data_IF_823958939807
#
_entry.id   IF_823958939807
#
_cell.length_a   1.000
_cell.length_b   1.000
_cell.length_c   1.000
_cell.angle_alpha   90.00
_cell.angle_beta   90.00
_cell.angle_gamma   90.00
#
_symmetry.space_group_name_H-M   'P 1'
#
loop_
_entity.id
_entity.type
_entity.pdbx_description
1 polymer ?
#
# COMPACT_ATOMS: atom_id res chain seq x y z
N UNK A 1 5.56 -1.98 -2.19
CA UNK A 1 5.98 -1.60 -3.29
C UNK A 1 6.02 0.36 -2.50
N UNK A 2 6.62 -0.08 -1.11
CA UNK A 2 7.20 1.72 -0.61
C UNK A 2 5.62 2.63 -0.96
N UNK A 3 4.52 1.71 -0.25
CA UNK A 3 3.36 2.49 -0.72
C UNK A 3 3.16 4.25 -0.82
N UNK A 4 2.79 4.55 -1.62
CA UNK A 4 2.21 6.21 -2.14
C UNK A 4 3.63 7.02 -2.18
N UNK A 5 4.80 6.68 -2.19
CA UNK A 5 5.92 7.26 -1.98
C UNK A 5 6.46 7.46 -3.53
N UNK A 6 6.03 6.53 -4.53
CA UNK A 6 6.32 6.39 -5.82
C UNK A 6 5.17 7.00 -6.56
N UNK A 7 5.85 8.00 -7.67
CA UNK A 7 4.99 8.15 -9.08
C UNK A 7 4.16 6.84 -9.67
N UNK A 8 2.96 6.67 -9.91
CA UNK A 8 2.27 5.53 -10.89
C UNK A 8 3.25 5.33 -11.44
N UNK A 9 3.91 5.70 -12.81
CA UNK A 9 4.95 5.41 -13.90
C UNK A 9 6.18 4.56 -13.24
N UNK A 10 6.60 5.66 -11.81
CA UNK A 10 7.66 4.87 -11.65
C UNK A 10 7.53 3.25 -10.98
N UNK A 11 6.09 3.02 -10.63
CA UNK A 11 6.07 1.27 -10.03
C UNK A 11 6.13 0.37 -10.93
N UNK A 12 5.26 0.86 -11.97
CA UNK A 12 5.11 0.58 -13.24
C UNK A 12 6.88 0.24 -13.43
N UNK A 13 7.64 1.25 -14.26
CA UNK A 13 8.95 0.88 -14.40
C UNK A 13 9.59 0.03 -13.48
N UNK A 14 9.88 -0.32 -12.22
CA UNK A 14 10.32 -0.93 -11.50
C UNK A 14 9.85 -2.31 -11.54
N UNK A 15 8.04 -2.87 -11.79
CA UNK A 15 7.94 -3.85 -12.32
C UNK A 15 8.45 -4.50 -13.11
N UNK A 16 8.48 -3.59 -14.23
CA UNK A 16 8.93 -3.65 -15.59
C UNK A 16 10.61 -4.41 -15.61
N UNK A 17 11.07 -3.53 -14.49
CA UNK A 17 12.82 -4.07 -14.11
C UNK A 17 12.50 -5.29 -13.45
N UNK A 18 11.68 -5.60 -12.73
CA UNK A 18 11.63 -6.85 -12.00
C UNK A 18 11.79 -8.18 -12.49
N UNK A 19 10.76 -7.94 -13.13
CA UNK A 19 9.74 -9.03 -14.10
C UNK A 19 10.93 -10.09 -14.89
N UNK A 20 11.99 -8.86 -16.03
CA UNK A 20 12.46 -9.89 -16.87
C UNK A 20 14.07 -10.89 -16.31
N UNK A 21 14.30 -10.24 -14.90
CA UNK A 21 15.25 -10.56 -14.23
C UNK A 21 14.68 -11.60 -13.34
N UNK A 22 13.93 -12.42 -13.12
CA UNK A 22 13.09 -12.91 -12.11
C UNK A 22 13.15 -14.72 -12.92
N UNK A 23 13.64 -15.37 -12.49
CA UNK A 23 13.15 -17.07 -12.77
C UNK A 23 12.39 -17.43 -12.34
N UNK A 24 12.05 -18.44 -12.72
CA UNK A 24 11.10 -19.29 -12.42
C UNK A 24 11.28 -19.66 -11.03
N UNK A 25 9.82 -19.55 -9.99
CA UNK A 25 10.18 -20.05 -8.13
C UNK A 25 10.62 -18.72 -7.71
N UNK A 26 10.92 -17.40 -8.35
CA UNK A 26 11.14 -16.51 -7.96
C UNK A 26 10.27 -15.88 -6.98
N UNK A 27 10.39 -14.68 -5.98
CA UNK A 27 8.58 -14.27 -4.93
C UNK A 27 8.81 -12.91 -4.78
N UNK A 28 8.26 -12.65 -5.19
CA UNK A 28 8.30 -10.70 -5.01
C UNK A 28 6.70 -10.58 -3.59
N UNK A 29 7.20 -9.81 -2.85
CA UNK A 29 6.37 -8.86 -2.13
C UNK A 29 6.26 -7.60 -1.85
N UNK A 30 5.05 -6.65 -1.53
CA UNK A 30 5.05 -5.58 -1.89
C UNK A 30 3.46 -4.97 -1.24
N UNK A 31 3.78 -3.95 -0.51
CA UNK A 31 2.71 -3.02 0.14
C UNK A 31 2.05 -1.94 -1.12
N UNK A 32 1.07 -2.05 -1.20
CA UNK A 32 0.38 -1.10 -2.32
C UNK A 32 -0.64 -0.17 -2.31
N UNK A 33 -0.92 0.52 -3.20
CA UNK A 33 -2.69 1.15 -2.85
C UNK A 33 -2.35 2.75 -2.91
N UNK A 34 -3.30 3.55 -2.30
CA UNK A 34 -3.52 4.53 -2.28
C UNK A 34 -2.82 5.11 -0.09
N UNK A 35 -1.81 5.73 0.01
CA UNK A 35 -1.65 5.95 1.32
C UNK A 35 -2.90 7.33 1.62
N UNK A 36 -2.90 8.42 0.88
CA UNK A 36 -4.62 9.06 0.77
C UNK A 36 -5.18 8.83 0.92
N UNK A 37 -6.49 8.85 1.72
CA UNK A 37 -7.61 8.49 0.87
C UNK A 37 -8.14 9.39 0.49
N UNK A 38 -9.00 9.01 -0.58
CA UNK A 38 -9.84 9.87 -1.65
C UNK A 38 -10.65 10.53 -1.02
N UNK A 39 -11.44 10.02 -0.32
CA UNK A 39 -12.51 10.37 0.29
C UNK A 39 -12.76 11.90 1.18
N UNK A 40 -13.76 12.82 1.50
CA UNK A 40 -14.04 13.94 2.23
C UNK A 40 -13.48 13.80 3.78
N UNK A 41 -13.55 12.04 3.93
CA UNK A 41 -13.62 11.56 5.29
C UNK A 41 -12.05 11.25 5.80
N UNK A 42 -11.43 10.24 4.99
CA UNK A 42 -10.59 9.85 4.93
C UNK A 42 -9.45 11.02 5.00
N UNK A 43 -9.40 12.06 3.83
CA UNK A 43 -9.01 13.39 3.92
C UNK A 43 -8.95 14.69 5.48
N UNK A 44 -10.05 14.54 5.92
CA UNK A 44 -10.67 14.66 7.55
C UNK A 44 -9.53 14.04 8.36
N UNK A 45 -9.79 12.52 8.37
CA UNK A 45 -9.09 11.66 9.65
C UNK A 45 -7.59 12.12 9.41
N UNK A 46 -6.77 12.34 7.93
CA UNK A 46 -5.24 12.32 7.94
C UNK A 46 -4.88 13.36 8.19
N UNK A 47 -5.78 15.10 8.22
CA UNK A 47 -5.58 16.11 8.95
C UNK A 47 -5.73 15.95 10.28
N UNK A 48 -6.32 15.45 11.09
CA UNK A 48 -6.60 14.69 12.27
C UNK A 48 -4.90 14.37 12.98
N UNK A 49 -4.77 13.47 12.25
CA UNK A 49 -3.67 12.31 12.79
C UNK A 49 -1.76 13.80 12.36
N UNK A 50 -2.30 14.38 11.24
CA UNK A 50 -1.10 15.68 11.16
C UNK A 50 -1.34 16.66 12.44
N UNK A 51 -2.33 17.10 12.14
CA UNK A 51 -2.36 17.77 14.03
C UNK A 51 -2.32 17.07 15.12
N UNK A 52 -2.62 15.96 15.11
CA UNK A 52 -1.74 14.93 16.53
C UNK A 52 -0.45 15.20 16.52
N UNK A 53 0.07 15.08 15.27
CA UNK A 53 2.10 14.48 15.09
C UNK A 53 2.43 16.11 15.74
N UNK A 54 2.09 17.14 15.05
CA UNK A 54 2.27 18.65 15.40
C UNK A 54 2.49 19.02 16.85
N UNK A 55 1.23 18.60 17.54
CA UNK A 55 1.27 18.65 18.99
C UNK A 55 1.93 17.90 19.91
N UNK A 56 2.68 16.63 19.13
CA UNK A 56 3.51 16.04 19.76
C UNK A 56 5.05 16.50 19.25
N UNK A 57 4.98 17.61 18.81
CA UNK A 57 6.37 17.99 18.12
C UNK A 57 7.02 17.43 16.65
N UNK A 58 5.98 16.84 16.29
CA UNK A 58 6.58 15.98 15.17
C UNK A 58 5.85 16.74 13.55
N UNK A 59 6.32 17.55 13.47
CA UNK A 59 5.77 18.28 11.80
C UNK A 59 5.99 17.24 10.05
N UNK A 60 5.26 16.09 10.17
CA UNK A 60 5.13 15.87 9.25
C UNK A 60 4.11 15.25 8.00
N UNK A 61 3.87 15.58 7.27
CA UNK A 61 3.15 16.10 6.17
C UNK A 61 2.85 14.95 5.28
N UNK A 62 2.24 13.34 5.71
CA UNK A 62 2.22 12.52 5.07
C UNK A 62 1.53 12.83 3.67
N UNK A 63 0.73 13.43 3.63
CA UNK A 63 -0.19 13.96 2.37
C UNK A 63 0.94 15.02 1.16
N UNK A 64 1.87 15.47 2.15
CA UNK A 64 2.62 16.25 0.47
C UNK A 64 3.96 15.29 0.45
N UNK A 65 4.13 13.67 0.99
CA UNK A 65 5.09 12.75 0.95
C UNK A 65 4.78 11.64 0.19
N UNK A 66 3.26 12.03 -0.21
CA UNK A 66 2.87 10.77 -0.85
C UNK A 66 2.24 11.65 -2.14
N UNK A 67 2.22 10.93 -3.41
CA UNK A 67 1.73 10.71 -4.67
C UNK A 67 0.39 11.15 -4.24
N UNK A 68 -0.55 11.98 -5.29
CA UNK A 68 -2.33 11.42 -5.41
C UNK A 68 -2.43 10.98 -6.86
N UNK A 69 -3.07 9.96 -6.96
CA UNK A 69 -3.23 9.49 -8.23
C UNK A 69 -3.88 7.93 -7.74
N UNK A 70 -4.70 7.57 -9.25
CA UNK A 70 -4.46 6.22 -8.95
C UNK A 70 -3.81 5.62 -9.27
N UNK A 71 -3.33 4.77 -8.24
CA UNK A 71 -1.94 3.92 -7.90
C UNK A 71 -2.15 2.59 -9.11
N UNK A 72 -0.76 1.89 -9.32
CA UNK A 72 -1.33 0.59 -10.48
C UNK A 72 -1.73 -0.95 -9.44
N UNK A 73 -2.55 -1.09 -9.85
CA UNK A 73 -2.84 -3.06 -9.57
C UNK A 73 -1.83 -3.20 -9.66
N UNK A 74 -0.37 -3.25 -8.72
CA UNK A 74 0.69 -3.93 -8.91
C UNK A 74 0.06 -6.09 -8.80
N UNK A 75 -0.77 -6.42 -8.53
CA UNK A 75 -1.33 -7.37 -8.25
C UNK A 75 -1.84 -8.00 -9.66
N UNK A 76 -2.13 -6.88 -10.26
CA UNK A 76 -3.17 -7.34 -12.01
C UNK A 76 -1.37 -7.05 -12.78
N UNK A 77 -0.65 -6.14 -12.50
CA UNK A 77 0.06 -6.19 -13.27
C UNK A 77 1.15 -7.29 -13.09
N UNK A 78 1.57 -7.34 -11.94
CA UNK A 78 2.06 -9.30 -11.81
C UNK A 78 1.58 -10.41 -12.24
N UNK A 79 0.11 -10.70 -12.20
CA UNK A 79 -0.50 -11.08 -13.01
C UNK A 79 -0.30 -11.53 -14.55
N UNK A 80 -0.61 -10.50 -15.12
CA UNK A 80 -0.71 -10.47 -16.92
C UNK A 80 0.89 -10.86 -16.88
N UNK A 81 2.12 -10.31 -16.28
CA UNK A 81 3.43 -10.90 -16.31
C UNK A 81 3.90 -12.39 -16.07
N UNK A 82 2.94 -13.22 -15.64
CA UNK A 82 2.89 -14.91 -15.65
C UNK A 82 3.17 -15.13 -14.36
N UNK A 83 2.75 -13.83 -13.25
CA UNK A 83 3.14 -14.49 -11.67
C UNK A 83 1.85 -14.81 -11.23
N UNK A 84 2.12 -15.96 -10.06
CA UNK A 84 0.76 -16.12 -9.20
C UNK A 84 1.07 -15.26 -8.10
N UNK A 85 -0.32 -14.66 -7.79
CA UNK A 85 -0.19 -13.30 -6.66
C UNK A 85 -1.64 -14.13 -5.72
N UNK A 86 -1.22 -13.33 -4.67
CA UNK A 86 -1.90 -13.38 -3.55
C UNK A 86 -2.51 -12.04 -2.87
N UNK A 87 -3.37 -11.30 -2.45
CA UNK A 87 -3.78 -10.17 -1.92
C UNK A 87 -4.49 -10.16 -0.62
N UNK A 88 -3.92 -9.23 0.49
CA UNK A 88 -3.97 -9.33 1.74
C UNK A 88 -4.59 -8.01 2.13
N UNK A 89 -5.37 -7.45 2.91
CA UNK A 89 -5.35 -6.28 3.41
C UNK A 89 -4.65 -5.84 4.88
N UNK A 90 -4.66 -5.54 5.55
CA UNK A 90 -3.98 -5.43 6.93
C UNK A 90 -4.74 -5.79 7.66
N UNK A 91 -6.18 -5.64 8.04
CA UNK A 91 -7.31 -6.82 8.46
C UNK A 91 -7.33 -8.48 8.36
N UNK A 92 -6.89 -8.54 7.43
CA UNK A 92 -6.59 -10.01 7.16
C UNK A 92 -5.11 -10.27 7.73
N UNK A 93 -3.93 -9.68 7.84
CA UNK A 93 -2.37 -9.89 8.02
C UNK A 93 -2.52 -9.99 9.82
N UNK A 94 -3.31 -8.86 10.26
CA UNK A 94 -3.64 -9.03 11.86
C UNK A 94 -4.11 -10.47 12.34
N UNK A 95 -5.34 -11.04 11.92
CA UNK A 95 -5.98 -11.86 11.81
C UNK A 95 -5.56 -13.55 11.94
N UNK A 96 -4.29 -13.18 10.65
CA UNK A 96 -3.53 -14.61 10.51
C UNK A 96 -2.33 -14.38 11.17
N UNK A 97 -1.85 -13.09 11.66
CA UNK A 97 -0.69 -12.98 12.96
C UNK A 97 -0.72 -13.45 14.43
N UNK A 98 -2.56 -13.47 14.36
CA UNK A 98 -2.95 -13.89 15.96
C UNK A 98 -2.70 -12.53 16.60
N UNK A 99 -3.25 -11.73 16.02
CA UNK A 99 -2.69 -10.27 16.59
C UNK A 99 -4.44 -9.85 17.28
N UNK A 100 -4.43 -9.33 17.98
CA UNK A 100 -6.02 -8.13 18.48
C UNK A 100 -6.18 -7.52 17.50
N UNK A 101 -7.63 -7.99 16.41
CA UNK A 101 -8.65 -7.40 15.86
C UNK A 101 -8.43 -6.03 15.75
N UNK A 102 -7.87 -4.78 14.45
CA UNK A 102 -8.53 -4.14 14.69
C UNK A 102 -9.54 -2.95 14.91
N UNK A 103 -9.56 -2.03 15.89
CA UNK A 103 -10.72 -1.34 16.32
C UNK A 103 -11.40 -0.35 14.94
N UNK A 104 -12.52 -0.16 15.42
CA UNK A 104 -13.69 0.73 14.25
C UNK A 104 -13.07 1.79 14.08
N UNK A 105 -11.94 2.70 14.82
CA UNK A 105 -11.50 4.08 14.08
C UNK A 105 -10.30 3.62 13.09
N UNK A 106 -9.65 1.97 13.37
CA UNK A 106 -8.04 1.76 12.58
C UNK A 106 -8.78 1.10 11.02
N UNK A 107 -10.04 0.27 11.24
CA UNK A 107 -10.22 0.33 10.09
C UNK A 107 -10.98 1.28 9.00
N UNK A 108 -11.77 2.59 9.83
CA UNK A 108 -11.51 3.94 8.43
C UNK A 108 -9.90 4.46 8.76
N UNK A 109 -9.23 4.13 8.87
CA UNK A 109 -7.74 5.08 9.30
C UNK A 109 -7.17 5.04 7.65
N UNK A 110 -6.26 5.78 7.21
CA UNK A 110 -5.99 6.27 5.36
C UNK A 110 -5.02 4.71 5.82
N UNK A 111 -4.29 4.35 6.72
CA UNK A 111 -3.51 2.71 6.60
C UNK A 111 -4.30 1.52 6.31
N UNK A 112 -5.68 1.62 6.57
CA UNK A 112 -6.69 0.78 6.10
C UNK A 112 -7.19 -0.12 4.44
N UNK A 113 -6.71 1.33 3.76
CA UNK A 113 -6.71 1.62 1.95
C UNK A 113 -5.48 0.26 1.57
N UNK A 114 -4.46 0.18 2.36
CA UNK A 114 -2.95 -0.19 1.92
C UNK A 114 -3.76 -1.99 1.65
N UNK A 115 -3.09 -2.28 0.70
CA UNK A 115 -2.81 -3.69 0.17
C UNK A 115 -1.84 -4.22 0.09
N UNK A 116 -1.46 -5.17 0.32
CA UNK A 116 -0.41 -5.73 0.52
C UNK A 116 -0.46 -7.29 -0.72
N UNK A 117 0.69 -7.50 -1.54
CA UNK A 117 0.75 -8.41 -2.76
C UNK A 117 1.96 -9.30 -2.24
N UNK A 118 1.52 -10.79 -2.30
CA UNK A 118 2.63 -11.86 -2.64
C UNK A 118 2.80 -12.33 -3.98
N UNK A 119 3.49 -12.54 -4.53
CA UNK A 119 3.75 -12.94 -5.92
C UNK A 119 4.21 -14.25 -5.98
N UNK A 120 4.47 -15.10 -6.80
CA UNK A 120 5.39 -16.25 -7.54
C UNK A 120 5.27 -16.26 -8.84
N UNK A 121 6.83 -15.97 -9.40
CA UNK A 121 6.85 -16.18 -10.58
C UNK A 121 6.46 -18.17 -11.08
N UNK A 122 5.61 -17.92 -11.83
CA UNK A 122 5.07 -19.68 -12.43
C UNK A 122 6.21 -19.74 -13.34
#
# INVERSE_FOLDING_TARGET
MLIGFLPPEAEVRLLDTIIPLSSEGSRFAADFGAVAGTSPQMQEQSRRMAEGWRRQGLDLDITALTYPGEHTDVAAHLQANGWETSTFRLADLFSEAGLPELGEAEHQAPAATISFVRAIKS
#
